data_IF_513059511629
#
_entry.id   IF_513059511629
#
_cell.length_a   1.000
_cell.length_b   1.000
_cell.length_c   1.000
_cell.angle_alpha   90.00
_cell.angle_beta   90.00
_cell.angle_gamma   90.00
#
_symmetry.space_group_name_H-M   'P 1'
#
loop_
_entity.id
_entity.type
_entity.pdbx_description
1 polymer ?
#
# COMPACT_ATOMS: atom_id res chain seq x y z
N UNK A 1 -0.36 -13.29 -5.13
CA UNK A 1 -1.51 -13.42 -4.28
C UNK A 1 -1.61 -13.09 -2.99
N UNK A 2 -2.95 -13.55 -2.24
CA UNK A 2 -2.88 -13.29 -0.93
C UNK A 2 -2.02 -13.55 0.14
N UNK A 3 -1.04 -14.28 0.07
CA UNK A 3 0.08 -14.19 0.67
C UNK A 3 1.18 -13.37 0.33
N UNK A 4 1.41 -12.60 -0.55
CA UNK A 4 2.05 -11.36 -0.73
C UNK A 4 1.49 -10.13 -0.54
N UNK A 5 0.08 -10.08 -0.40
CA UNK A 5 -0.54 -8.55 0.37
C UNK A 5 -0.41 -9.32 2.40
N UNK A 6 -0.34 -10.11 2.84
CA UNK A 6 -0.60 -10.60 4.28
C UNK A 6 0.98 -10.43 4.82
N UNK A 7 2.00 -11.07 4.19
CA UNK A 7 3.34 -10.62 3.81
C UNK A 7 4.18 -9.02 3.86
N UNK A 8 3.46 -8.45 2.95
CA UNK A 8 4.01 -6.89 2.95
C UNK A 8 3.16 -6.37 4.04
N UNK A 9 2.11 -6.83 4.44
CA UNK A 9 1.27 -5.68 5.34
C UNK A 9 2.10 -6.04 6.69
N UNK A 10 2.70 -6.95 7.14
CA UNK A 10 3.52 -7.02 8.22
C UNK A 10 5.26 -5.95 8.02
N UNK A 11 5.33 -6.05 6.69
CA UNK A 11 6.60 -5.28 6.66
C UNK A 11 6.07 -3.61 6.47
N UNK A 12 4.63 -3.55 6.26
CA UNK A 12 4.07 -2.13 6.70
C UNK A 12 3.93 -1.44 8.36
N UNK A 13 4.37 -2.35 8.84
CA UNK A 13 3.69 -2.30 10.01
C UNK A 13 5.25 -2.44 10.95
N UNK A 14 6.25 -2.73 10.29
CA UNK A 14 7.34 -2.48 11.04
C UNK A 14 7.79 -1.20 10.68
N UNK A 15 8.53 -0.27 11.76
CA UNK A 15 8.55 1.17 11.57
C UNK A 15 9.99 1.49 11.17
N UNK A 16 10.84 0.47 11.29
CA UNK A 16 12.11 0.10 10.91
C UNK A 16 12.10 0.05 9.37
N UNK A 17 11.12 -0.66 9.09
CA UNK A 17 11.12 -1.11 7.50
C UNK A 17 11.56 0.26 6.70
N UNK A 18 12.46 0.44 5.50
CA UNK A 18 12.85 1.24 4.73
C UNK A 18 12.15 1.56 3.24
N UNK A 19 11.39 0.94 3.62
CA UNK A 19 10.35 0.60 2.08
C UNK A 19 9.88 1.98 1.86
N UNK A 20 10.08 2.29 0.87
CA UNK A 20 9.45 4.07 0.16
C UNK A 20 8.49 3.45 -1.03
N UNK A 21 8.89 2.79 -2.02
CA UNK A 21 8.22 2.21 -3.43
C UNK A 21 8.30 1.40 -3.53
N UNK A 22 6.82 1.12 -3.48
CA UNK A 22 6.35 -1.05 -3.71
C UNK A 22 6.07 -0.74 -4.98
N UNK A 23 6.49 -2.09 -5.75
CA UNK A 23 5.69 -2.31 -7.13
C UNK A 23 4.67 -3.55 -6.97
N UNK A 24 3.25 -3.83 -6.81
CA UNK A 24 2.72 -4.66 -6.78
C UNK A 24 2.21 -5.47 -8.37
N UNK A 25 1.98 -4.45 -9.16
CA UNK A 25 1.64 -4.39 -10.54
C UNK A 25 1.81 -5.99 -11.22
N UNK A 26 0.49 -6.33 -11.95
CA UNK A 26 0.61 -7.47 -12.66
C UNK A 26 0.57 -8.60 -11.83
N UNK A 27 -0.25 -8.70 -10.23
CA UNK A 27 -0.13 -9.77 -9.64
C UNK A 27 -2.05 -10.24 -10.03
N UNK A 28 -2.05 -11.36 -9.02
CA UNK A 28 -3.41 -11.67 -8.82
C UNK A 28 -4.22 -10.87 -7.51
N UNK A 29 -3.94 -9.94 -7.34
CA UNK A 29 -4.51 -9.74 -5.76
C UNK A 29 -5.82 -8.59 -6.24
N UNK A 30 -6.70 -9.27 -5.06
CA UNK A 30 -8.14 -8.73 -5.00
C UNK A 30 -8.48 -7.78 -4.28
N UNK A 31 -9.90 -7.45 -4.04
CA UNK A 31 -9.82 -6.03 -3.14
C UNK A 31 -9.56 -6.73 -1.97
N UNK A 32 -10.14 -7.48 -1.67
CA UNK A 32 -9.64 -8.13 -0.09
C UNK A 32 -8.33 -7.88 0.55
N UNK A 33 -7.34 -8.06 -0.29
CA UNK A 33 -5.64 -8.23 -0.61
C UNK A 33 -5.14 -7.04 -0.73
N UNK A 34 -6.40 -5.45 -1.40
CA UNK A 34 -6.06 -4.29 -1.01
C UNK A 34 -6.16 -3.63 0.46
N UNK A 35 -7.67 -4.50 1.02
CA UNK A 35 -8.04 -3.80 2.63
C UNK A 35 -6.70 -4.43 3.32
N UNK A 36 -6.28 -5.38 3.24
CA UNK A 36 -4.69 -5.97 4.25
C UNK A 36 -3.73 -4.97 4.10
N UNK A 37 -3.29 -4.53 3.07
CA UNK A 37 -2.06 -3.59 2.43
C UNK A 37 -2.84 -2.02 2.97
N UNK A 38 -3.84 -1.78 2.48
CA UNK A 38 -4.37 -0.99 3.52
C UNK A 38 -4.50 -0.71 4.95
N UNK A 39 -4.62 -1.67 5.94
CA UNK A 39 -4.70 -2.13 7.34
C UNK A 39 -2.90 -2.01 7.54
N UNK A 40 -2.03 -2.70 6.97
CA UNK A 40 -0.54 -2.64 7.20
C UNK A 40 -0.19 -0.86 7.11
N UNK A 41 -0.56 -0.29 6.07
CA UNK A 41 -0.73 1.41 5.60
C UNK A 41 -0.91 2.70 6.35
N UNK A 42 -1.85 1.91 7.14
CA UNK A 42 -2.16 3.27 8.20
C UNK A 42 -1.80 3.74 9.15
N UNK A 43 -1.14 3.30 9.24
CA UNK A 43 0.23 4.23 10.67
C UNK A 43 1.73 4.01 9.31
N UNK A 44 2.02 3.54 8.56
CA UNK A 44 3.48 3.69 7.86
C UNK A 44 3.25 4.98 6.98
N UNK A 45 4.38 5.82 7.40
CA UNK A 45 4.70 6.93 7.45
C UNK A 45 5.78 7.28 6.57
N UNK A 46 5.84 5.79 5.53
CA UNK A 46 7.32 5.94 4.90
C UNK A 46 7.38 5.56 3.30
N UNK A 47 6.01 4.61 3.06
CA UNK A 47 5.78 4.72 1.69
C UNK A 47 5.11 5.71 0.64
N UNK A 48 5.90 6.11 -0.02
CA UNK A 48 5.25 7.32 -1.04
C UNK A 48 5.02 6.86 -2.48
N UNK A 49 5.17 5.58 -2.62
CA UNK A 49 4.27 4.93 -4.03
C UNK A 49 4.00 3.67 -4.01
N UNK A 50 2.86 3.46 -4.19
CA UNK A 50 2.10 1.67 -4.13
C UNK A 50 1.25 1.84 -5.41
N UNK A 51 2.41 0.66 -6.77
CA UNK A 51 1.71 0.70 -7.91
C UNK A 51 1.09 -0.57 -7.44
N UNK A 52 -0.43 -0.60 -8.40
CA UNK A 52 -1.40 -1.91 -7.71
C UNK A 52 -1.96 -2.19 -9.01
N UNK A 53 -1.56 -1.34 -10.33
CA UNK A 53 -1.97 -1.82 -11.83
C UNK A 53 -1.80 -3.28 -12.15
N UNK A 54 -2.53 -3.59 -13.26
CA UNK A 54 -2.98 -4.51 -13.28
C UNK A 54 -3.20 -6.13 -12.49
N UNK A 55 -3.92 -5.87 -11.17
CA UNK A 55 -4.58 -6.62 -10.63
C UNK A 55 -6.15 -6.89 -10.70
N UNK A 56 -6.80 -7.93 -9.78
CA UNK A 56 -8.27 -7.96 -9.97
C UNK A 56 -9.02 -6.85 -8.74
N UNK A 57 -8.00 -6.02 -8.42
CA UNK A 57 -8.76 -4.86 -7.62
C UNK A 57 -9.83 -3.76 -7.94
N UNK A 58 -10.84 -3.74 -8.07
CA UNK A 58 -11.86 -2.35 -8.90
C UNK A 58 -11.18 -1.32 -8.18
N UNK A 59 -11.52 -0.13 -9.60
CA UNK A 59 -10.41 0.92 -8.90
C UNK A 59 -11.37 1.76 -7.89
N UNK A 60 -12.79 1.85 -8.07
CA UNK A 60 -13.45 2.45 -7.36
C UNK A 60 -13.30 1.40 -5.94
N UNK A 61 -13.22 0.48 -5.15
CA UNK A 61 -12.44 0.10 -4.03
C UNK A 61 -12.20 0.85 -3.31
N UNK A 62 -12.89 1.27 -1.89
CA UNK A 62 -12.77 2.27 -0.82
C UNK A 62 -11.30 2.40 -0.40
N UNK A 63 -10.77 0.82 -0.33
CA UNK A 63 -8.95 0.45 0.24
C UNK A 63 -8.33 1.54 -0.96
N UNK A 64 -8.55 1.00 -1.91
CA UNK A 64 -8.10 1.80 -3.30
C UNK A 64 -7.76 3.29 -3.11
N UNK A 65 -8.68 3.93 -3.18
CA UNK A 65 -8.74 5.60 -2.69
C UNK A 65 -8.04 5.88 -1.40
N UNK A 66 -8.39 4.96 -0.27
CA UNK A 66 -7.56 4.72 1.25
C UNK A 66 -6.02 5.22 0.86
N UNK A 67 -5.72 4.02 0.02
CA UNK A 67 -4.21 3.74 0.06
C UNK A 67 -3.31 5.06 -0.84
N UNK A 68 -4.69 5.77 -1.65
CA UNK A 68 -4.11 6.55 -2.38
C UNK A 68 -3.98 8.06 -1.85
N UNK A 69 -4.65 8.31 -0.28
CA UNK A 69 -4.88 9.11 -0.02
C UNK A 69 -3.23 9.13 1.70
N UNK A 70 -2.93 8.02 2.11
CA UNK A 70 -1.68 7.36 2.83
C UNK A 70 -0.60 8.01 2.15
N UNK A 71 -0.30 7.23 0.57
CA UNK A 71 0.93 7.79 -0.13
C UNK A 71 0.89 8.89 -0.24
N UNK A 72 -0.14 9.46 -0.40
CA UNK A 72 0.03 11.35 -1.03
C UNK A 72 0.26 11.83 0.15
N UNK A 73 -0.14 11.75 1.55
CA UNK A 73 0.04 12.13 3.27
C UNK A 73 1.36 12.09 3.15
N UNK A 74 1.85 10.94 2.77
CA UNK A 74 3.43 10.75 2.91
C UNK A 74 4.30 11.28 2.20
N UNK A 75 3.82 11.66 1.32
CA UNK A 75 4.96 12.20 0.03
C UNK A 75 4.95 13.64 0.47
N UNK A 76 3.76 14.19 1.06
CA UNK A 76 3.73 15.58 1.39
C UNK A 76 4.39 15.85 2.81
N UNK A 77 4.57 14.63 3.78
CA UNK A 77 5.52 14.97 5.01
C UNK A 77 6.80 14.81 4.24
N UNK A 78 7.67 13.80 3.55
CA UNK A 78 8.63 13.86 3.43
C UNK A 78 9.34 14.97 2.47
N UNK A 79 8.57 15.56 1.79
CA UNK A 79 9.30 16.91 1.67
C UNK A 79 9.40 18.29 2.20
N UNK A 80 9.34 18.25 3.51
CA UNK A 80 8.75 18.79 4.60
C UNK A 80 9.46 18.81 5.45
N UNK A 81 10.62 17.54 5.67
CA UNK A 81 11.82 17.28 6.40
C UNK A 81 12.93 17.39 6.23
#
# INVERSE_FOLDING_TARGET
>A
GSETAEGLGGLFLDPESALSVVDLSGNQLTESDAIALFEGLEKNTRVVTLDLRLNHVPKDAAAVVQIAQIVRRNEIQGRKG
#
